data_IF_080438012408
#
_entry.id   IF_080438012408
#
_cell.length_a   1.000
_cell.length_b   1.000
_cell.length_c   1.000
_cell.angle_alpha   90.00
_cell.angle_beta   90.00
_cell.angle_gamma   90.00
#
_symmetry.space_group_name_H-M   'P 1'
#
loop_
_entity.id
_entity.type
_entity.pdbx_description
1 polymer ?
#
# COMPACT_ATOMS: atom_id res chain seq x y z
N UNK A 1 -6.97 7.32 -39.18
CA UNK A 1 -6.71 6.60 -38.20
C UNK A 1 -5.49 7.36 -36.95
N UNK A 2 -5.94 7.09 -36.01
CA UNK A 2 -5.23 7.60 -34.81
C UNK A 2 -3.97 6.49 -34.36
N UNK A 3 -2.98 6.59 -34.17
CA UNK A 3 -2.03 5.74 -33.36
C UNK A 3 -2.35 5.43 -32.15
N UNK A 4 -2.99 4.83 -31.50
CA UNK A 4 -2.84 4.50 -30.15
C UNK A 4 -1.05 4.24 -29.52
N UNK A 5 -0.96 5.59 -29.05
CA UNK A 5 0.80 5.78 -28.50
C UNK A 5 0.94 4.47 -26.79
N UNK A 6 1.38 3.99 -27.06
CA UNK A 6 1.65 3.16 -25.84
C UNK A 6 2.16 3.89 -25.05
N UNK A 7 0.92 4.06 -23.86
CA UNK A 7 1.24 5.00 -22.53
C UNK A 7 2.98 4.12 -21.86
N UNK A 8 3.68 4.99 -21.69
CA UNK A 8 4.89 4.24 -21.51
C UNK A 8 4.29 3.77 -20.19
N UNK A 9 5.49 2.42 -20.08
CA UNK A 9 5.50 1.82 -18.84
C UNK A 9 5.88 2.70 -17.95
N UNK A 10 5.37 2.40 -16.63
CA UNK A 10 6.38 3.12 -15.59
C UNK A 10 7.30 2.41 -15.48
N UNK A 11 8.43 3.17 -15.68
CA UNK A 11 10.07 2.72 -14.79
C UNK A 11 9.95 2.11 -13.36
N UNK A 12 9.81 1.60 -13.08
CA UNK A 12 10.20 0.46 -12.11
C UNK A 12 11.65 1.08 -11.03
N UNK A 13 11.23 1.77 -9.75
CA UNK A 13 12.66 2.37 -9.85
C UNK A 13 13.12 1.86 -8.53
N UNK A 14 14.48 1.82 -8.39
CA UNK A 14 15.28 1.55 -7.15
C UNK A 14 15.30 2.44 -5.81
N UNK A 15 14.51 3.60 -6.18
CA UNK A 15 14.15 4.41 -5.19
C UNK A 15 12.45 5.16 -5.56
N UNK A 16 12.19 5.14 -4.07
CA UNK A 16 12.75 5.18 -2.95
C UNK A 16 12.76 4.10 -2.42
N UNK A 17 13.55 3.46 -1.07
CA UNK A 17 13.80 1.74 -0.74
C UNK A 17 13.05 2.10 0.58
N UNK A 18 11.98 1.30 0.61
CA UNK A 18 10.73 1.39 1.19
C UNK A 18 10.88 -0.27 1.83
N UNK A 19 10.10 -0.53 2.74
CA UNK A 19 10.03 -2.18 3.36
C UNK A 19 8.39 -1.49 4.03
N UNK A 20 7.83 -2.46 3.82
CA UNK A 20 6.50 -2.64 4.61
C UNK A 20 6.18 -3.79 4.70
N UNK A 21 5.94 -3.83 6.11
CA UNK A 21 5.71 -5.60 6.81
C UNK A 21 4.45 -5.16 7.06
N UNK A 22 4.34 -7.02 7.20
CA UNK A 22 2.79 -7.53 7.44
C UNK A 22 2.33 -6.98 8.30
N UNK A 23 0.57 -6.38 7.86
CA UNK A 23 0.08 -5.34 8.96
C UNK A 23 -0.72 -6.41 10.15
N UNK A 24 -0.94 -5.78 11.21
CA UNK A 24 -1.71 -6.64 12.28
C UNK A 24 -3.07 -6.05 12.13
N UNK A 25 -4.42 -6.88 13.10
CA UNK A 25 -5.64 -6.39 12.71
C UNK A 25 -5.79 -6.04 13.89
N UNK A 26 -7.16 -5.58 14.17
CA UNK A 26 -7.62 -5.51 15.09
C UNK A 26 -9.40 -4.64 15.20
N UNK A 27 -10.62 -5.63 15.77
CA UNK A 27 -11.74 -5.33 15.15
C UNK A 27 -12.32 -7.20 15.74
N UNK A 28 -13.74 -6.48 15.00
CA UNK A 28 -14.84 -7.76 14.29
C UNK A 28 -15.87 -7.40 13.81
N UNK A 29 -16.47 -8.51 13.72
CA UNK A 29 -18.07 -8.34 12.86
C UNK A 29 -17.94 -8.17 11.41
N UNK A 30 -16.74 -7.91 10.88
CA UNK A 30 -16.10 -7.84 9.29
C UNK A 30 -15.92 -6.50 9.33
N UNK A 31 -15.87 -5.67 10.66
CA UNK A 31 -15.47 -4.59 10.43
C UNK A 31 -13.87 -4.75 11.19
N UNK A 32 -12.77 -4.05 10.71
CA UNK A 32 -11.14 -4.41 10.96
C UNK A 32 -10.67 -3.05 10.80
N UNK A 33 -9.32 -3.07 12.06
CA UNK A 33 -8.54 -2.08 11.86
C UNK A 33 -7.47 -2.88 11.44
N UNK A 34 -6.70 -2.14 9.95
CA UNK A 34 -5.74 -3.41 9.89
C UNK A 34 -4.03 -1.46 9.78
N UNK A 35 -3.07 -2.23 10.96
CA UNK A 35 -1.80 -1.42 10.91
C UNK A 35 -1.17 -1.87 10.04
N UNK A 36 -0.49 -1.26 9.40
CA UNK A 36 0.74 -1.68 8.67
C UNK A 36 2.06 -0.86 9.47
N UNK A 37 3.42 -1.30 9.32
CA UNK A 37 4.34 -0.94 9.63
C UNK A 37 5.07 -0.61 8.37
N UNK A 38 5.67 0.87 7.81
CA UNK A 38 6.19 0.83 6.81
C UNK A 38 7.78 1.78 7.32
N UNK A 39 8.92 1.15 6.66
CA UNK A 39 10.13 1.72 7.35
C UNK A 39 10.62 2.62 5.58
N UNK A 40 11.22 3.38 6.16
CA UNK A 40 12.18 3.96 5.47
C UNK A 40 13.62 3.62 5.00
N UNK A 41 14.39 2.43 4.33
CA UNK A 41 15.54 2.00 3.54
C UNK A 41 16.19 2.89 3.52
N UNK A 42 15.62 4.04 3.03
CA UNK A 42 16.40 5.52 1.96
C UNK A 42 17.70 5.82 3.04
N UNK A 43 18.25 6.74 2.28
CA UNK A 43 18.96 7.75 3.27
C UNK A 43 19.02 9.22 2.88
N UNK A 44 17.37 9.33 2.25
CA UNK A 44 16.39 10.86 2.23
C UNK A 44 14.93 10.34 2.87
N UNK A 45 14.79 11.48 3.37
CA UNK A 45 13.03 11.40 4.43
C UNK A 45 12.13 11.64 3.16
N UNK A 46 11.24 10.40 3.85
CA UNK A 46 9.82 10.60 3.40
C UNK A 46 8.95 11.05 4.01
N UNK A 47 7.93 11.76 3.11
CA UNK A 47 6.28 11.68 3.48
C UNK A 47 5.14 10.52 2.68
N UNK A 48 4.47 10.15 3.56
CA UNK A 48 3.55 9.60 3.08
C UNK A 48 2.36 10.59 3.00
N UNK A 49 2.14 10.69 1.56
CA UNK A 49 1.31 11.52 1.34
C UNK A 49 -0.72 11.06 1.73
N UNK A 50 -0.58 9.38 0.79
CA UNK A 50 -2.01 8.70 1.05
C UNK A 50 -1.79 7.70 0.79
N UNK A 51 -2.76 6.65 1.36
CA UNK A 51 -3.37 5.13 1.34
C UNK A 51 -4.27 4.58 0.99
N UNK A 52 -4.13 4.12 0.17
CA UNK A 52 -5.77 3.34 -0.67
C UNK A 52 -5.05 1.94 -0.78
N UNK A 53 -6.48 0.93 -0.10
CA UNK A 53 -6.80 -0.56 -0.84
C UNK A 53 -7.86 -0.73 -1.44
N UNK A 54 -7.64 -0.65 -2.92
CA UNK A 54 -8.72 -0.86 -3.69
C UNK A 54 -9.50 -2.04 -3.55
N UNK A 55 -9.07 -3.84 -3.15
CA UNK A 55 -9.21 -4.99 -3.54
C UNK A 55 -10.91 -4.66 -2.89
N UNK A 56 -12.57 -5.23 -3.43
CA UNK A 56 -13.45 -4.97 -3.26
C UNK A 56 -13.87 -4.71 -1.90
N UNK A 57 -13.73 -6.60 -1.48
CA UNK A 57 -13.82 -6.86 -0.01
C UNK A 57 -13.19 -5.89 1.02
N UNK A 58 -12.34 -5.39 0.67
CA UNK A 58 -10.60 -4.62 1.34
C UNK A 58 -10.83 -3.25 1.33
N UNK A 59 -11.88 -2.58 0.69
CA UNK A 59 -11.81 -1.29 0.34
C UNK A 59 -11.78 -0.51 0.95
N UNK A 60 -10.61 0.53 0.93
CA UNK A 60 -10.72 1.59 1.73
C UNK A 60 -10.95 2.78 0.36
N UNK A 61 -11.28 3.99 1.40
CA UNK A 61 -11.70 5.61 0.33
C UNK A 61 -9.88 5.78 0.74
N UNK A 62 -9.16 6.56 -0.41
CA UNK A 62 -8.11 7.11 -0.68
C UNK A 62 -8.13 8.06 0.66
N UNK A 63 -7.17 7.30 1.90
CA UNK A 63 -6.53 8.11 3.02
C UNK A 63 -5.74 9.26 3.30
N UNK A 64 -6.29 10.46 2.80
CA UNK A 64 -4.94 11.43 3.40
C UNK A 64 -4.63 10.97 4.88
N UNK A 65 -2.74 11.30 4.18
CA UNK A 65 -1.73 11.19 5.57
C UNK A 65 -1.25 12.00 5.42
N UNK A 66 -0.48 12.60 6.36
CA UNK A 66 0.44 13.37 6.81
C UNK A 66 1.49 13.02 7.52
N UNK A 67 2.27 12.00 6.78
CA UNK A 67 3.43 11.32 8.01
C UNK A 67 5.14 11.22 7.26
N UNK A 68 5.78 11.74 8.13
CA UNK A 68 6.82 12.25 7.86
C UNK A 68 7.60 10.75 8.39
N UNK A 69 8.94 10.01 7.97
CA UNK A 69 9.83 9.13 7.95
C UNK A 69 10.74 9.48 7.77
N UNK A 70 11.80 9.69 8.85
CA UNK A 70 13.37 10.04 8.71
C UNK A 70 14.14 8.72 8.06
N UNK A 71 14.94 9.23 7.07
CA UNK A 71 16.00 8.20 7.66
C UNK A 71 16.03 6.62 8.17
N UNK A 72 16.43 5.98 7.71
CA UNK A 72 16.04 4.61 8.86
C UNK A 72 15.28 4.41 10.13
N UNK A 73 14.57 5.29 9.76
CA UNK A 73 13.02 5.31 10.85
C UNK A 73 12.15 4.17 10.04
N UNK A 74 10.81 4.10 10.70
CA UNK A 74 9.54 3.57 10.51
C UNK A 74 8.32 4.54 11.08
N UNK A 75 6.98 4.05 10.20
CA UNK A 75 5.99 4.31 11.25
C UNK A 75 4.89 3.77 10.75
N UNK A 76 3.92 3.79 11.62
CA UNK A 76 2.64 3.37 11.55
C UNK A 76 1.69 3.77 10.66
N UNK A 77 1.18 2.97 9.74
CA UNK A 77 -0.40 3.44 8.85
C UNK A 77 -1.40 2.59 9.88
N UNK A 78 -2.77 3.16 9.80
CA UNK A 78 -3.87 2.50 10.62
C UNK A 78 -4.88 2.65 8.94
N UNK A 79 -5.34 1.62 9.08
CA UNK A 79 -6.97 2.09 7.86
C UNK A 79 -7.43 1.22 8.20
N UNK A 80 -8.94 1.64 8.33
CA UNK A 80 -10.52 1.03 8.50
C UNK A 80 -10.90 -0.09 7.12
N UNK A 81 -10.73 -1.06 7.74
CA UNK A 81 -11.08 -1.87 6.05
C UNK A 81 -12.67 -3.01 6.71
N UNK A 82 -13.64 -3.33 5.51
CA UNK A 82 -14.38 -4.20 5.74
C UNK A 82 -14.06 -5.50 5.20
N UNK A 83 -13.85 -6.76 5.84
CA UNK A 83 -13.85 -7.73 5.26
C UNK A 83 -14.27 -8.77 6.28
N UNK A 84 -15.29 -9.88 5.17
CA UNK A 84 -16.03 -10.67 5.11
C UNK A 84 -15.96 -12.12 4.79
N UNK A 85 -14.79 -12.34 4.77
CA UNK A 85 -14.30 -13.71 3.45
C UNK A 85 -14.84 -15.41 4.97
N UNK A 86 -15.62 -16.13 4.45
CA UNK A 86 -14.97 -17.36 5.12
C UNK A 86 -13.79 -17.62 5.67
N UNK A 87 -13.60 -18.00 6.64
CA UNK A 87 -12.13 -18.94 7.71
C UNK A 87 -11.62 -19.69 6.82
N UNK A 88 -10.54 -19.67 6.15
CA UNK A 88 -9.72 -20.46 5.85
C UNK A 88 -9.81 -19.89 3.96
N UNK A 89 -10.40 -18.97 3.68
CA UNK A 89 -9.90 -18.11 2.74
C UNK A 89 -8.91 -16.97 2.31
N UNK A 90 -8.54 -17.14 0.64
CA UNK A 90 -7.53 -16.77 0.44
C UNK A 90 -7.49 -15.59 -0.50
N UNK A 91 -7.76 -14.24 -0.19
CA UNK A 91 -7.25 -13.18 -0.93
C UNK A 91 -5.69 -12.75 -1.62
N UNK A 92 -6.08 -13.44 -2.92
CA UNK A 92 -5.03 -13.39 -3.47
C UNK A 92 -4.88 -11.64 -4.92
N UNK A 93 -3.97 -11.72 -4.82
CA UNK A 93 -3.38 -9.71 -4.91
C UNK A 93 -4.14 -8.70 -4.46
N UNK A 94 -4.15 -8.87 -2.88
CA UNK A 94 -4.54 -6.90 -2.42
C UNK A 94 -3.44 -6.64 -2.46
N UNK A 95 -3.63 -5.02 -2.32
CA UNK A 95 -2.68 -4.14 -2.87
C UNK A 95 -3.09 -3.41 -1.51
N UNK A 96 -1.81 -2.42 -1.02
CA UNK A 96 -1.87 -1.39 -0.46
C UNK A 96 -1.13 -0.14 -1.60
N UNK A 97 -1.55 0.63 -1.59
CA UNK A 97 -1.16 1.57 -2.41
C UNK A 97 -0.91 2.77 -1.44
N UNK A 98 0.64 3.25 -1.82
CA UNK A 98 1.06 4.48 -0.79
C UNK A 98 1.78 5.17 -2.08
N UNK A 99 1.07 7.25 -2.01
CA UNK A 99 1.73 7.82 -2.72
C UNK A 99 2.20 8.72 -1.64
N UNK A 100 3.55 8.83 -2.27
CA UNK A 100 4.98 9.32 -1.11
C UNK A 100 5.51 10.07 -1.62
N UNK A 101 6.90 11.25 -1.38
CA UNK A 101 7.42 12.12 -1.41
C UNK A 101 8.86 11.92 -0.96
N UNK A 102 9.68 12.47 -1.73
CA UNK A 102 11.49 12.23 -1.02
C UNK A 102 12.03 13.81 -1.81
N UNK A 103 11.48 14.05 -2.35
CA UNK A 103 11.73 15.12 -3.23
C UNK A 103 11.01 14.98 -4.77
N UNK A 104 10.57 13.93 -5.38
CA UNK A 104 9.63 13.46 -6.67
C UNK A 104 8.17 13.42 -5.36
N UNK A 105 7.50 12.98 -7.24
CA UNK A 105 6.32 12.24 -6.76
C UNK A 105 6.43 10.64 -6.99
N UNK A 106 6.21 9.48 -5.74
CA UNK A 106 5.85 8.64 -5.89
C UNK A 106 4.71 7.72 -5.47
N UNK A 107 4.75 6.57 -6.13
CA UNK A 107 3.97 5.30 -6.09
C UNK A 107 4.36 4.04 -5.63
N UNK A 108 3.98 3.54 -4.33
CA UNK A 108 4.63 2.31 -4.02
C UNK A 108 3.27 1.56 -3.98
N UNK A 109 3.31 0.39 -4.60
CA UNK A 109 2.54 -1.05 -4.42
C UNK A 109 3.42 -1.81 -3.79
N UNK A 110 2.09 -2.13 -2.54
CA UNK A 110 2.96 -3.26 -1.63
C UNK A 110 2.00 -4.54 -1.51
N UNK A 111 2.46 -5.61 -2.13
CA UNK A 111 1.43 -6.76 -2.31
C UNK A 111 1.23 -7.60 -1.27
N UNK A 112 0.83 -7.65 -0.33
CA UNK A 112 0.57 -8.71 0.58
C UNK A 112 -0.76 -10.41 -0.39
N UNK A 113 -0.10 -11.50 0.76
CA UNK A 113 -1.31 -12.51 0.86
C UNK A 113 -2.18 -12.16 1.67
N UNK A 114 -3.48 -12.60 1.87
CA UNK A 114 -4.47 -11.90 2.79
C UNK A 114 -5.11 -13.47 2.92
N UNK A 115 -5.49 -14.21 4.07
CA UNK A 115 -6.18 -15.52 4.91
C UNK A 115 -7.18 -14.67 5.75
N UNK A 116 -8.30 -15.26 5.04
CA UNK A 116 -9.11 -15.39 6.74
C UNK A 116 -8.80 -16.14 7.61
N UNK A 117 -8.77 -15.15 9.07
CA UNK A 117 -8.84 -16.38 10.39
C UNK A 117 -9.63 -16.92 10.74
N UNK A 118 -9.83 -17.55 12.11
CA UNK A 118 -10.24 -18.02 12.64
C UNK A 118 -11.86 -17.20 12.73
N UNK A 119 -11.65 -16.16 13.56
CA UNK A 119 -12.67 -15.35 13.28
C UNK A 119 -12.93 -14.47 12.95
N UNK A 120 -12.72 -14.81 11.45
CA UNK A 120 -12.59 -13.69 10.28
C UNK A 120 -12.32 -12.84 10.03
N UNK A 121 -11.27 -12.57 10.73
CA UNK A 121 -10.08 -11.56 10.58
C UNK A 121 -9.53 -11.72 9.53
N UNK A 122 -8.68 -10.34 8.62
CA UNK A 122 -7.95 -11.12 8.05
C UNK A 122 -6.48 -10.41 8.43
N UNK A 123 -5.97 -11.60 7.93
CA UNK A 123 -4.51 -11.92 8.72
C UNK A 123 -3.46 -11.82 7.53
N UNK A 124 -2.85 -10.94 7.14
CA UNK A 124 -1.21 -11.02 6.61
C UNK A 124 -0.48 -12.05 6.66
N UNK A 125 -0.15 -12.29 5.27
CA UNK A 125 1.62 -13.39 5.22
C UNK A 125 2.17 -12.75 5.70
N UNK A 126 3.53 -13.65 5.66
CA UNK A 126 4.81 -13.59 6.10
C UNK A 126 5.81 -12.19 5.45
N UNK A 127 5.28 -12.23 4.16
CA UNK A 127 6.02 -11.53 2.91
C UNK A 127 4.76 -10.42 2.74
N UNK A 128 5.49 -9.46 2.08
CA UNK A 128 4.94 -8.11 1.45
C UNK A 128 6.04 -7.59 0.20
N UNK A 129 5.66 -7.92 -0.74
CA UNK A 129 6.08 -7.39 -1.91
C UNK A 129 5.97 -6.01 -2.43
N UNK A 130 6.88 -4.98 -2.44
CA UNK A 130 7.08 -3.63 -2.75
C UNK A 130 7.64 -3.50 -4.08
N UNK A 131 6.71 -2.28 -4.65
CA UNK A 131 6.90 -2.04 -6.13
C UNK A 131 6.90 -0.57 -6.21
N UNK A 132 8.27 0.40 -6.45
CA UNK A 132 8.08 1.75 -6.28
C UNK A 132 8.31 2.51 -7.68
N UNK A 133 7.06 3.43 -8.35
CA UNK A 133 7.14 4.02 -9.62
C UNK A 133 6.78 5.53 -9.25
N UNK A 134 7.98 6.33 -9.89
CA UNK A 134 7.59 7.64 -9.87
C UNK A 134 6.77 8.11 -10.50
N UNK A 135 6.25 9.04 -10.20
CA UNK A 135 4.72 9.31 -10.78
C UNK A 135 5.77 10.40 -11.59
N UNK A 136 5.30 9.96 -12.99
CA UNK A 136 5.74 10.98 -14.26
C UNK A 136 5.12 12.60 -14.36
N UNK A 137 5.94 13.29 -14.46
CA UNK A 137 4.73 14.82 -14.79
C UNK A 137 3.89 14.65 -16.64
N UNK A 138 2.82 13.46 -16.33
CA UNK A 138 2.29 14.05 -17.37
C UNK A 138 1.39 15.44 -17.44
N UNK A 139 1.66 15.65 -18.74
CA UNK A 139 1.50 17.06 -18.93
C UNK A 139 -0.30 17.11 -19.09
N UNK A 140 -0.78 17.58 -18.04
CA UNK A 140 -2.13 17.91 -18.24
C UNK A 140 -2.34 18.49 -19.47
N UNK A 141 -3.07 17.99 -20.46
CA UNK A 141 -3.44 18.82 -21.67
C UNK A 141 -4.96 19.32 -21.52
#
# INVERSE_FOLDING_TARGET
MARAHPRPRPAISERPRLRVHPFTTAGADGKWTVRWRIANEGDLPLRLVSAQQPHSQFRTAETALDVAIAPRAAADVTLPVSFNESPGAVVENPFLILRLRDGGEWRALARVRITAGPRGEPLAGESVVVTTQKVGIGRAD
#
